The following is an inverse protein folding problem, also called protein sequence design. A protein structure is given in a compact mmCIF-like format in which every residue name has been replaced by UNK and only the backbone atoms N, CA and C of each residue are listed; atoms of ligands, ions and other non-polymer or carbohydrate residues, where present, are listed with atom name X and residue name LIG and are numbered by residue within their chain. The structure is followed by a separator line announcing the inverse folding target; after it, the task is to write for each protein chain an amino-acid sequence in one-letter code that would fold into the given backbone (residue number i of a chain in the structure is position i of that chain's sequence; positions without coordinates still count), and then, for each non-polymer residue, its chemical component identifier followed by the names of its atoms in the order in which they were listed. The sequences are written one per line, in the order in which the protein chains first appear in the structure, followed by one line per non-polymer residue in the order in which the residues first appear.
data_IF_150847230821
#
_entry.id   IF_150847230821
#
_cell.length_a   1.000
_cell.length_b   1.000
_cell.length_c   1.000
_cell.angle_alpha   90.00
_cell.angle_beta   90.00
_cell.angle_gamma   90.00
#
_symmetry.space_group_name_H-M   'P 1'
#
loop_
_entity.id
_entity.type
_entity.pdbx_description
1 polymer ?
#
# COMPACT_ATOMS: atom_id res chain seq x y z
N UNK A 1 -32.28 25.25 20.16
CA UNK A 1 -31.79 23.54 20.70
C UNK A 1 -32.48 23.02 21.62
N UNK A 2 -33.14 22.29 21.74
CA UNK A 2 -33.93 21.65 22.85
C UNK A 2 -32.65 20.64 23.62
N UNK A 3 -32.82 20.15 24.98
CA UNK A 3 -31.77 19.59 25.49
C UNK A 3 -31.72 18.44 25.29
N UNK A 4 -32.86 17.34 24.38
CA UNK A 4 -32.32 16.23 23.73
C UNK A 4 -31.45 16.21 22.16
N UNK A 5 -31.79 17.13 22.03
CA UNK A 5 -30.68 17.59 20.30
C UNK A 5 -29.69 17.84 20.72
N UNK A 6 -29.05 18.46 22.07
CA UNK A 6 -27.47 18.34 22.41
C UNK A 6 -27.18 17.45 22.41
N UNK A 7 -27.72 16.32 23.77
CA UNK A 7 -27.69 15.19 23.99
C UNK A 7 -27.28 14.19 22.71
N UNK A 8 -28.16 14.38 22.00
CA UNK A 8 -27.79 13.50 20.40
C UNK A 8 -26.45 13.85 19.87
N UNK A 9 -26.31 14.91 19.28
CA UNK A 9 -24.84 15.63 18.87
C UNK A 9 -23.60 15.38 19.84
N UNK A 10 -23.52 14.99 21.21
CA UNK A 10 -22.63 14.69 21.77
C UNK A 10 -22.27 13.27 21.64
N UNK A 11 -23.81 11.94 21.69
CA UNK A 11 -23.33 10.93 21.64
C UNK A 11 -22.81 10.82 19.86
N UNK A 12 -22.96 11.50 19.29
CA UNK A 12 -22.80 11.19 17.53
C UNK A 12 -20.95 11.83 17.09
N UNK A 13 -20.89 12.49 18.02
CA UNK A 13 -19.32 13.52 18.60
C UNK A 13 -18.71 12.23 19.06
N UNK A 14 -18.91 11.43 20.13
CA UNK A 14 -18.47 10.20 20.41
C UNK A 14 -18.03 9.37 19.31
N UNK A 15 -19.16 8.91 19.29
CA UNK A 15 -19.45 7.59 18.40
C UNK A 15 -18.30 7.81 16.81
N UNK A 16 -18.20 9.24 16.48
CA UNK A 16 -17.37 9.73 15.37
C UNK A 16 -15.92 9.62 15.71
N UNK A 17 -15.47 9.85 16.61
CA UNK A 17 -14.44 10.23 17.32
C UNK A 17 -13.85 8.29 17.83
N UNK A 18 -14.59 7.51 18.33
CA UNK A 18 -14.48 6.33 18.81
C UNK A 18 -14.31 5.74 17.33
N UNK A 19 -15.18 5.42 16.23
CA UNK A 19 -14.83 5.58 14.65
C UNK A 19 -13.74 5.80 14.18
N UNK A 20 -12.99 6.92 14.42
CA UNK A 20 -11.99 7.54 14.02
C UNK A 20 -10.76 6.76 14.55
N UNK A 21 -10.61 6.64 15.72
CA UNK A 21 -9.29 6.35 16.38
C UNK A 21 -9.30 4.67 16.18
N UNK A 22 -10.65 4.24 16.24
CA UNK A 22 -10.66 2.65 15.89
C UNK A 22 -10.29 1.96 14.28
N UNK A 23 -10.68 3.37 13.37
CA UNK A 23 -10.19 3.31 11.96
C UNK A 23 -8.51 3.84 11.53
N UNK A 24 -8.25 4.38 12.02
CA UNK A 24 -6.87 5.37 12.58
C UNK A 24 -6.08 3.59 13.42
N UNK A 25 -6.43 2.76 14.21
CA UNK A 25 -5.85 2.30 14.71
C UNK A 25 -5.39 0.87 13.72
N UNK A 26 -6.69 0.48 13.03
CA UNK A 26 -7.05 -0.73 11.86
C UNK A 26 -5.79 -0.48 10.91
N UNK A 27 -5.86 0.92 10.62
CA UNK A 27 -4.92 1.13 9.35
C UNK A 27 -3.63 1.48 9.89
N UNK A 28 -2.98 2.17 10.83
CA UNK A 28 -1.61 1.43 11.38
C UNK A 28 -1.30 0.09 11.59
N UNK A 29 -2.12 -0.61 11.78
CA UNK A 29 -1.99 -2.09 11.76
C UNK A 29 -1.87 -3.06 10.34
N UNK A 30 -2.51 -2.58 9.11
CA UNK A 30 -2.55 -2.91 8.44
C UNK A 30 -1.30 -2.37 7.32
N UNK A 31 -0.39 -1.61 8.25
CA UNK A 31 0.60 -0.73 7.11
C UNK A 31 1.79 -0.70 8.47
N UNK A 32 1.89 -2.43 8.64
CA UNK A 32 3.12 -2.56 9.03
C UNK A 32 4.09 -2.53 7.63
N UNK A 33 5.05 -1.54 7.60
CA UNK A 33 5.70 -0.92 6.39
C UNK A 33 7.13 -2.07 6.36
N UNK A 34 7.41 -1.80 7.41
CA UNK A 34 8.89 -2.72 7.58
C UNK A 34 8.15 -4.66 7.03
N UNK A 35 7.50 -4.85 7.79
CA UNK A 35 6.93 -6.09 7.15
C UNK A 35 6.41 -6.76 5.78
N UNK A 36 5.75 -5.04 4.92
CA UNK A 36 5.48 -5.60 3.94
C UNK A 36 6.64 -5.44 3.28
N UNK A 37 8.17 -4.58 3.23
CA UNK A 37 9.08 -4.32 2.50
C UNK A 37 9.52 -5.83 2.50
N UNK A 38 10.16 -6.32 4.13
CA UNK A 38 10.64 -7.80 3.95
C UNK A 38 10.20 -8.60 3.63
N UNK A 39 8.45 -8.54 3.28
CA UNK A 39 7.80 -9.99 2.62
C UNK A 39 8.33 -9.64 1.39
N UNK A 40 8.49 -8.44 0.47
CA UNK A 40 8.45 -8.21 -0.64
C UNK A 40 9.92 -8.48 -1.17
N UNK A 41 11.03 -8.17 -0.15
CA UNK A 41 12.29 -8.47 -0.78
C UNK A 41 12.59 -9.54 -0.55
N UNK A 42 12.13 -10.59 0.64
CA UNK A 42 11.70 -12.23 0.90
C UNK A 42 11.54 -12.47 -0.46
N UNK A 43 10.48 -12.21 -1.34
CA UNK A 43 9.85 -12.91 -2.40
C UNK A 43 11.08 -12.54 -3.86
N UNK A 44 11.57 -11.82 -3.54
CA UNK A 44 12.58 -11.30 -4.84
C UNK A 44 14.29 -12.71 -4.78
N UNK A 45 13.46 -13.35 -3.40
CA UNK A 45 15.13 -14.11 -3.45
C UNK A 45 16.00 -13.31 -2.61
N UNK A 46 15.74 -11.96 -2.06
CA UNK A 46 17.21 -11.42 -1.61
C UNK A 46 17.96 -10.86 -2.63
N UNK A 47 17.32 -10.51 -4.05
CA UNK A 47 18.45 -10.19 -4.78
C UNK A 47 19.35 -9.15 -4.79
N UNK A 48 20.23 -9.47 -4.73
CA UNK A 48 21.72 -8.09 -4.65
C UNK A 48 21.49 -7.11 -5.58
N UNK A 49 20.97 -7.00 -6.39
CA UNK A 49 20.90 -5.97 -7.33
C UNK A 49 20.01 -4.97 -7.16
N UNK A 50 19.19 -5.17 -5.61
CA UNK A 50 18.31 -4.28 -5.36
C UNK A 50 19.15 -2.97 -4.58
N UNK A 51 18.71 -1.86 -5.07
CA UNK A 51 19.66 -1.08 -4.50
C UNK A 51 19.61 -0.17 -3.31
N UNK A 52 18.04 -0.28 -3.02
CA UNK A 52 17.22 0.29 -1.55
C UNK A 52 15.91 -0.50 -2.00
N UNK A 53 16.21 -1.54 -0.83
CA UNK A 53 14.87 -2.88 -0.69
C UNK A 53 14.14 -1.94 0.42
N UNK A 54 14.28 -1.37 1.15
CA UNK A 54 13.69 0.11 2.39
C UNK A 54 12.75 0.67 1.82
N UNK A 55 13.24 1.28 1.16
CA UNK A 55 12.62 2.53 0.40
C UNK A 55 12.43 2.60 -1.27
N UNK A 56 11.31 1.67 -1.86
CA UNK A 56 10.84 1.48 -3.35
C UNK A 56 9.81 2.59 -3.23
N UNK A 57 9.53 2.36 -4.88
CA UNK A 57 8.97 3.40 -5.27
C UNK A 57 7.34 2.32 -5.04
N UNK A 58 6.36 3.14 -4.61
CA UNK A 58 5.17 2.16 -4.39
C UNK A 58 3.57 3.35 -4.82
N UNK A 59 2.95 2.31 -5.55
CA UNK A 59 1.57 2.62 -5.83
C UNK A 59 0.64 1.79 -5.38
N UNK A 60 -0.79 3.01 -4.93
CA UNK A 60 -1.96 1.80 -4.59
C UNK A 60 -2.82 1.81 -6.10
N UNK A 61 -2.61 0.38 -6.47
CA UNK A 61 -3.84 0.63 -8.05
C UNK A 61 -4.33 -0.91 -7.72
N UNK A 62 -5.68 -0.59 -8.49
CA UNK A 62 -5.98 -2.04 -8.87
C UNK A 62 -5.66 -2.59 -10.09
N UNK A 63 -5.37 -4.14 -9.76
CA UNK A 63 -4.81 -5.16 -10.18
C UNK A 63 -5.79 -6.42 -10.32
N UNK A 64 -6.08 -6.97 -11.32
CA UNK A 64 -6.84 -8.25 -11.51
C UNK A 64 -8.02 -7.97 -10.70
N UNK A 65 -8.64 -7.19 -10.83
CA UNK A 65 -10.02 -6.35 -9.92
C UNK A 65 -9.78 -6.71 -8.26
N UNK A 66 -8.54 -6.08 -7.96
CA UNK A 66 -8.34 -6.59 -6.46
C UNK A 66 -7.94 -5.23 -6.39
N UNK A 67 -7.65 -4.70 -5.26
CA UNK A 67 -6.71 -3.61 -4.41
C UNK A 67 -5.66 -4.27 -4.36
N UNK A 68 -4.87 -3.74 -4.73
CA UNK A 68 -3.11 -3.76 -5.00
C UNK A 68 -2.15 -2.66 -4.41
N UNK A 69 -1.09 -3.01 -3.62
CA UNK A 69 0.19 -2.52 -3.53
C UNK A 69 1.28 -2.46 -4.77
N UNK A 70 1.39 -2.12 -5.67
CA UNK A 70 2.26 -2.09 -6.91
C UNK A 70 3.88 -1.82 -5.75
N UNK A 71 4.90 -2.58 -5.66
CA UNK A 71 6.52 -2.24 -4.55
C UNK A 71 6.45 -2.35 -6.35
N UNK A 72 7.92 -1.11 -6.40
CA UNK A 72 9.10 -0.76 -7.58
C UNK A 72 10.16 -1.13 -6.71
N UNK A 73 10.92 -1.98 -6.78
CA UNK A 73 12.32 -2.27 -6.67
C UNK A 73 13.22 -1.92 -8.11
N UNK A 74 14.16 -0.60 -7.82
CA UNK A 74 15.22 0.09 -8.34
C UNK A 74 16.19 -0.60 -8.43
N UNK A 75 16.98 -1.50 -9.31
CA UNK A 75 18.28 -2.68 -9.33
C UNK A 75 19.54 -1.97 -9.88
N UNK A 76 20.81 -1.97 -9.75
CA UNK A 76 21.73 -1.63 -10.49
C UNK A 76 21.97 -2.07 -11.74
N UNK A 77 20.97 -2.92 -12.75
CA UNK A 77 20.74 -3.35 -13.58
C UNK A 77 19.74 -3.04 -14.56
N UNK A 78 18.98 -1.67 -14.03
CA UNK A 78 17.78 -0.89 -14.23
C UNK A 78 17.89 -0.87 -16.08
N UNK A 79 18.99 -0.78 -16.47
CA UNK A 79 19.35 -0.63 -18.02
C UNK A 79 18.94 -1.93 -19.15
N UNK A 80 19.35 -3.40 -18.17
CA UNK A 80 19.69 -4.46 -18.80
C UNK A 80 18.71 -5.43 -18.29
N UNK A 81 18.04 -5.26 -16.78
CA UNK A 81 16.81 -6.04 -16.58
C UNK A 81 15.24 -5.46 -16.21
N UNK A 82 15.64 -4.18 -16.13
CA UNK A 82 14.49 -3.20 -15.75
C UNK A 82 14.46 -3.55 -13.75
N UNK A 83 13.66 -2.39 -13.66
CA UNK A 83 13.01 -2.92 -12.20
C UNK A 83 11.60 -3.80 -11.82
N UNK A 84 12.42 -4.02 -10.77
CA UNK A 84 11.52 -5.51 -10.39
C UNK A 84 10.01 -5.08 -9.67
N UNK A 85 8.59 -4.87 -10.13
CA UNK A 85 7.47 -4.88 -9.85
C UNK A 85 6.97 -5.91 -9.31
N UNK A 86 6.10 -5.50 -7.74
CA UNK A 86 5.52 -6.70 -7.23
C UNK A 86 4.29 -6.33 -6.62
N UNK A 87 3.02 -6.77 -6.87
CA UNK A 87 1.84 -6.64 -6.65
C UNK A 87 1.39 -7.47 -5.22
N UNK A 88 0.94 -6.61 -4.20
CA UNK A 88 0.72 -7.15 -3.04
C UNK A 88 -0.56 -6.88 -3.05
N UNK A 89 -1.27 -8.41 -2.21
CA UNK A 89 -2.16 -7.70 -1.29
C UNK A 89 -2.17 -7.51 -0.24
N UNK A 90 -3.25 -6.02 -0.08
CA UNK A 90 -2.83 -5.31 1.62
C UNK A 90 -3.80 -6.14 2.51
N UNK A 91 -4.68 -6.58 2.28
CA UNK A 91 -5.43 -7.53 2.85
C UNK A 91 -4.53 -8.93 4.20
N UNK A 92 -4.49 -9.82 2.71
CA UNK A 92 -3.83 -10.98 2.98
C UNK A 92 -2.61 -11.00 3.67
N UNK A 93 -1.35 -9.55 3.26
CA UNK A 93 -0.39 -9.65 3.06
C UNK A 93 0.60 -11.26 2.36
N UNK A 94 0.24 -10.79 0.73
CA UNK A 94 0.63 -11.76 0.11
C UNK A 94 0.96 -11.20 -1.12
N UNK A 95 2.66 -11.10 -1.24
CA UNK A 95 2.55 -10.77 -3.07
C UNK A 95 1.86 -12.13 -4.31
N UNK A 96 1.05 -11.70 -5.02
CA UNK A 96 0.69 -12.44 -5.57
C UNK A 96 0.35 -12.41 -7.15
N UNK A 97 1.41 -11.53 -7.89
CA UNK A 97 1.79 -11.11 -9.26
C UNK A 97 2.99 -10.26 -9.29
N UNK A 98 3.52 -10.49 -10.30
CA UNK A 98 5.01 -9.57 -10.40
C UNK A 98 4.74 -9.31 -11.69
N UNK A 99 5.55 -8.26 -12.03
CA UNK A 99 5.49 -7.25 -13.12
C UNK A 99 6.83 -7.49 -13.71
N UNK A 100 7.40 -8.07 -14.94
CA UNK A 100 8.70 -8.60 -15.18
C UNK A 100 9.11 -7.23 -16.33
N UNK A 101 8.20 -5.86 -15.87
CA UNK A 101 9.02 -4.58 -16.31
C UNK A 101 8.26 -3.73 -16.08
N UNK A 102 8.76 -3.09 -14.62
CA UNK A 102 7.82 -2.38 -13.87
C UNK A 102 8.61 -1.00 -14.54
N UNK A 103 9.34 -0.79 -15.48
CA UNK A 103 9.75 0.30 -16.35
C UNK A 103 8.74 0.41 -17.29
N UNK A 104 7.41 0.86 -16.94
CA UNK A 104 6.41 1.05 -17.99
C UNK A 104 5.35 1.17 -17.49
N UNK A 105 4.95 2.48 -17.11
CA UNK A 105 3.31 2.56 -16.67
C UNK A 105 3.33 4.10 -16.01
N UNK A 106 4.53 5.19 -16.20
CA UNK A 106 4.27 6.61 -16.06
C UNK A 106 3.18 7.37 -16.88
N UNK A 107 1.70 7.07 -16.59
CA UNK A 107 0.55 7.80 -17.01
C UNK A 107 -0.65 7.55 -16.47
N UNK A 108 -0.17 8.45 -15.07
CA UNK A 108 -1.96 8.87 -15.21
C UNK A 108 -3.01 9.41 -16.04
N UNK A 109 -3.59 8.42 -16.12
CA UNK A 109 -5.08 9.10 -16.91
C UNK A 109 -5.51 9.67 -15.69
N UNK A 110 -5.08 10.79 -15.30
CA UNK A 110 -6.14 11.72 -14.95
C UNK A 110 -7.29 11.91 -15.65
N UNK A 111 -8.84 11.53 -15.84
CA UNK A 111 -9.72 12.34 -16.34
C UNK A 111 -10.22 13.43 -15.67
N UNK A 112 -9.79 14.28 -17.06
CA UNK A 112 -10.28 16.08 -16.69
C UNK A 112 -11.16 15.90 -18.28
#
# INVERSE_FOLDING_TARGET
MTGRQKKKLIITGIVLVLFLIGYSFIFRSYLDTDFYLEMAYAHTGYDPTIVDWRHPDYEIIQHKNRLAVHIIFFTTEDDTRGPIGLYIDPFRKEVFDEDPRASGGGSGQIVQ
#
